data_IF_531218815731
#
_entry.id   IF_531218815731
#
_cell.length_a   1.000
_cell.length_b   1.000
_cell.length_c   1.000
_cell.angle_alpha   90.00
_cell.angle_beta   90.00
_cell.angle_gamma   90.00
#
_symmetry.space_group_name_H-M   'P 1'
#
loop_
_entity.id
_entity.type
_entity.pdbx_description
1 polymer ?
#
# COMPACT_ATOMS: atom_id res chain seq x y z
N UNK A 1 -21.91 -12.29 4.45
CA UNK A 1 -21.53 -11.41 3.06
C UNK A 1 -21.02 -12.69 2.53
N UNK A 2 -20.19 -12.95 1.44
CA UNK A 2 -19.04 -13.51 0.78
C UNK A 2 -17.69 -13.43 1.07
N UNK A 3 -17.25 -14.16 1.83
CA UNK A 3 -15.77 -14.00 2.41
C UNK A 3 -14.68 -13.37 1.75
N UNK A 4 -15.05 -14.34 0.72
CA UNK A 4 -13.77 -13.42 -0.54
C UNK A 4 -14.52 -11.88 -0.91
N UNK A 5 -15.33 -11.36 -1.13
CA UNK A 5 -15.46 -10.32 -0.93
C UNK A 5 -15.16 -9.50 -0.13
N UNK A 6 -15.27 -10.10 1.39
CA UNK A 6 -14.68 -9.34 2.54
C UNK A 6 -12.91 -8.87 2.15
N UNK A 7 -12.71 -10.34 1.71
CA UNK A 7 -10.92 -10.09 1.46
C UNK A 7 -10.51 -9.25 0.13
N UNK A 8 -11.26 -9.15 -0.58
CA UNK A 8 -11.07 -8.16 -1.92
C UNK A 8 -11.63 -6.99 -1.53
N UNK A 9 -12.43 -6.51 -1.00
CA UNK A 9 -12.89 -5.33 -0.67
C UNK A 9 -11.69 -4.89 0.39
N UNK A 10 -11.46 -5.44 1.14
CA UNK A 10 -10.31 -4.82 2.16
C UNK A 10 -8.95 -4.59 1.46
N UNK A 11 -8.25 -5.23 1.02
CA UNK A 11 -7.21 -5.32 -0.13
C UNK A 11 -7.69 -4.01 -1.33
N UNK A 12 -8.94 -3.94 -1.88
CA UNK A 12 -9.01 -2.93 -2.47
C UNK A 12 -8.96 -1.37 -1.79
N UNK A 13 -9.53 -1.64 -0.28
CA UNK A 13 -9.54 0.34 0.11
C UNK A 13 -8.04 -0.10 0.75
N UNK A 14 -7.57 -0.86 1.56
CA UNK A 14 -5.99 -1.06 1.81
C UNK A 14 -4.73 -0.35 0.65
N UNK A 15 -5.00 -1.00 -0.84
CA UNK A 15 -4.33 -0.45 -1.59
C UNK A 15 -4.85 1.24 -2.34
N UNK A 16 -5.73 1.40 -2.57
CA UNK A 16 -6.04 2.74 -3.05
C UNK A 16 -5.90 3.49 -1.96
N UNK A 17 -6.21 4.00 -0.61
CA UNK A 17 -6.03 4.73 0.45
C UNK A 17 -4.50 4.60 0.94
N UNK A 18 -3.76 3.31 0.69
CA UNK A 18 -2.43 3.11 0.95
C UNK A 18 -1.33 4.11 -0.41
N UNK A 19 -2.02 3.99 -1.28
CA UNK A 19 -1.42 4.28 -2.62
C UNK A 19 -1.78 5.93 -2.81
N UNK A 20 -2.28 6.30 -2.20
CA UNK A 20 -3.27 8.03 -2.31
C UNK A 20 -2.12 8.31 -1.08
N UNK A 21 -2.04 7.91 0.28
CA UNK A 21 -1.40 8.33 1.04
C UNK A 21 -0.08 8.64 0.50
N UNK A 22 0.62 7.51 0.26
CA UNK A 22 1.94 7.60 -0.28
C UNK A 22 2.30 8.38 -1.52
N UNK A 23 1.48 8.83 -2.90
CA UNK A 23 1.66 9.65 -3.35
C UNK A 23 1.60 11.03 -2.85
N UNK A 24 0.64 11.14 -1.74
CA UNK A 24 0.54 12.54 -1.08
C UNK A 24 1.89 12.98 -0.24
N UNK A 25 2.45 11.99 0.18
CA UNK A 25 4.13 11.77 0.71
C UNK A 25 4.58 12.19 -0.29
N UNK A 26 5.00 11.62 -1.39
CA UNK A 26 5.72 11.93 -2.55
C UNK A 26 5.83 13.19 -2.83
N UNK A 27 4.43 13.86 -3.38
CA UNK A 27 4.17 15.10 -3.71
C UNK A 27 4.60 16.22 -2.60
N UNK A 28 4.62 16.14 -1.24
CA UNK A 28 5.07 17.12 -0.34
C UNK A 28 6.40 16.84 -0.33
N UNK A 29 7.16 15.96 -0.20
CA UNK A 29 9.18 15.68 -0.64
C UNK A 29 9.36 16.18 -1.96
N UNK A 30 8.45 16.69 -3.07
CA UNK A 30 8.75 17.04 -4.38
C UNK A 30 8.87 17.96 -3.87
N UNK A 31 8.10 19.05 -3.18
CA UNK A 31 7.79 20.65 -2.97
C UNK A 31 8.60 21.16 -2.03
N UNK A 32 9.02 19.84 -0.88
CA UNK A 32 10.08 20.17 -0.51
C UNK A 32 11.66 20.36 -0.80
N UNK A 33 11.90 19.39 -1.56
CA UNK A 33 12.92 19.14 -2.82
C UNK A 33 12.89 21.01 -3.68
N UNK A 34 12.10 21.05 -4.18
CA UNK A 34 12.32 22.05 -5.06
C UNK A 34 12.09 23.36 -3.92
N UNK A 35 11.92 23.62 -2.84
CA UNK A 35 12.59 24.95 -1.87
C UNK A 35 13.79 24.63 -1.59
N UNK A 36 14.52 23.52 -1.83
CA UNK A 36 15.81 23.20 -1.02
C UNK A 36 15.67 23.15 0.71
N UNK A 37 14.44 23.12 1.31
CA UNK A 37 14.26 22.60 2.58
C UNK A 37 14.34 21.02 2.88
N UNK A 38 15.11 20.10 2.35
CA UNK A 38 15.06 18.93 2.23
C UNK A 38 15.72 18.29 3.29
N UNK A 39 15.41 18.50 4.91
CA UNK A 39 16.20 17.86 5.47
C UNK A 39 15.83 16.59 6.11
N UNK A 40 16.77 16.09 7.20
CA UNK A 40 16.66 14.75 7.55
C UNK A 40 15.05 15.07 8.59
N UNK A 41 14.74 16.10 9.18
CA UNK A 41 14.09 16.16 10.32
C UNK A 41 12.89 16.35 9.76
N UNK A 42 12.71 16.98 8.48
CA UNK A 42 11.64 17.45 7.48
C UNK A 42 11.28 16.10 6.98
N UNK A 43 12.22 15.02 6.60
CA UNK A 43 11.63 13.70 6.08
C UNK A 43 10.92 12.98 7.26
N UNK A 44 11.38 13.46 8.26
CA UNK A 44 10.41 12.31 9.62
C UNK A 44 9.50 12.92 9.63
N UNK A 45 9.23 14.34 9.57
CA UNK A 45 8.09 14.87 10.20
C UNK A 45 6.88 14.58 9.07
N UNK A 46 7.72 14.42 7.69
CA UNK A 46 6.44 13.77 6.64
C UNK A 46 5.93 12.28 6.80
N UNK A 47 7.69 11.85 7.00
CA UNK A 47 7.36 10.00 7.24
C UNK A 47 6.00 9.41 7.99
N UNK A 48 6.37 10.22 9.48
CA UNK A 48 4.96 10.21 10.61
C UNK A 48 3.85 10.87 10.22
N UNK A 49 4.03 11.51 9.12
CA UNK A 49 2.80 12.10 8.82
C UNK A 49 1.87 10.96 8.02
N UNK A 50 2.70 10.62 6.98
CA UNK A 50 2.22 9.73 6.34
C UNK A 50 1.77 8.29 7.23
N UNK A 51 2.64 8.02 8.16
CA UNK A 51 2.52 6.36 8.95
C UNK A 51 1.01 7.03 9.64
N UNK A 52 0.58 7.40 9.86
CA UNK A 52 -0.60 8.26 11.29
C UNK A 52 -1.63 8.37 9.95
N UNK A 53 -1.76 8.55 9.11
CA UNK A 53 -2.40 9.14 7.87
C UNK A 53 -2.70 7.43 7.10
N UNK A 54 -2.01 6.65 7.11
CA UNK A 54 -2.31 5.08 6.64
C UNK A 54 -2.99 4.45 7.56
N UNK A 55 -2.34 4.66 9.05
CA UNK A 55 -2.88 3.93 10.29
C UNK A 55 -4.19 3.97 10.28
N UNK A 56 -5.16 5.32 9.98
CA UNK A 56 -6.59 5.84 9.91
C UNK A 56 -7.44 5.77 8.60
N UNK A 57 -6.61 5.15 7.56
CA UNK A 57 -7.21 4.33 6.60
C UNK A 57 -7.21 3.20 6.09
N UNK A 58 -6.51 2.55 7.12
CA UNK A 58 -6.45 1.08 7.53
C UNK A 58 -7.64 0.27 8.56
N UNK A 59 -8.01 1.07 9.20
CA UNK A 59 -9.16 0.88 10.14
C UNK A 59 -10.34 0.18 9.32
N UNK A 60 -10.64 0.45 8.30
CA UNK A 60 -11.73 0.07 7.81
C UNK A 60 -11.17 -1.40 6.94
N UNK A 61 -10.11 -1.29 6.33
CA UNK A 61 -9.76 -2.80 6.06
C UNK A 61 -9.62 -3.97 6.81
N UNK A 62 -8.63 -3.86 8.09
CA UNK A 62 -8.31 -4.35 9.35
C UNK A 62 -9.77 -4.89 9.72
N UNK A 63 -11.31 -4.40 10.13
CA UNK A 63 -12.12 -4.63 10.43
C UNK A 63 -12.87 -5.66 9.18
N UNK A 64 -12.79 -5.71 8.01
CA UNK A 64 -13.06 -6.27 6.91
C UNK A 64 -12.37 -7.53 6.93
N UNK A 65 -10.64 -7.30 6.90
CA UNK A 65 -10.73 -8.89 7.55
C UNK A 65 -10.71 -9.87 8.30
N UNK A 66 -10.84 -9.24 9.53
CA UNK A 66 -11.47 -10.07 10.98
C UNK A 66 -12.75 -10.58 10.42
N UNK A 67 -13.60 -9.68 9.94
CA UNK A 67 -14.78 -10.69 9.50
C UNK A 67 -14.68 -11.59 8.27
N UNK A 68 -13.78 -11.25 7.59
CA UNK A 68 -13.37 -12.14 6.47
C UNK A 68 -13.42 -13.49 7.15
N UNK A 69 -12.09 -14.05 8.23
CA UNK A 69 -11.69 -15.35 8.61
C UNK A 69 -12.98 -15.31 8.81
N UNK A 70 -13.35 -14.94 10.56
CA UNK A 70 -14.78 -15.26 10.71
C UNK A 70 -15.52 -15.87 10.13
N UNK A 71 -16.20 -15.48 9.18
CA UNK A 71 -16.79 -16.44 8.24
C UNK A 71 -15.88 -17.00 7.35
N UNK A 72 -15.05 -17.46 6.60
CA UNK A 72 -14.10 -18.33 6.24
C UNK A 72 -14.46 -19.82 6.82
N UNK A 73 -14.26 -19.97 8.26
CA UNK A 73 -14.64 -21.24 8.38
C UNK A 73 -16.18 -22.54 7.82
N UNK A 74 -16.56 -21.55 7.47
CA UNK A 74 -17.75 -22.08 7.98
C UNK A 74 -18.43 -21.80 6.03
N UNK A 75 -17.61 -21.40 5.25
CA UNK A 75 -18.10 -20.99 4.01
C UNK A 75 -17.43 -22.51 2.94
N UNK A 76 -18.01 -23.01 2.28
CA UNK A 76 -17.54 -23.85 1.32
C UNK A 76 -17.32 -23.10 0.15
N UNK A 77 -15.70 -22.82 0.14
CA UNK A 77 -15.04 -22.33 -1.54
C UNK A 77 -15.70 -22.95 -2.57
N UNK A 78 -16.04 -22.36 -3.77
CA UNK A 78 -16.04 -22.47 -4.91
C UNK A 78 -14.27 -22.67 -5.39
N UNK A 79 -13.69 -23.60 -6.07
CA UNK A 79 -12.34 -23.95 -6.49
C UNK A 79 -12.35 -22.52 -7.80
N UNK A 80 -13.20 -22.36 -8.55
CA UNK A 80 -13.10 -21.38 -9.50
C UNK A 80 -13.11 -19.52 -9.00
N UNK A 81 -14.14 -19.20 -7.73
CA UNK A 81 -14.30 -18.05 -7.35
C UNK A 81 -12.88 -17.73 -6.51
N UNK A 82 -12.45 -19.02 -5.54
CA UNK A 82 -10.85 -18.67 -5.24
C UNK A 82 -10.32 -18.11 -6.07
N UNK A 83 -9.63 -19.00 -7.10
CA UNK A 83 -8.56 -18.71 -8.62
C UNK A 83 -9.26 -17.07 -9.06
N UNK A 84 -10.15 -16.86 -9.20
CA UNK A 84 -10.43 -15.31 -9.38
C UNK A 84 -10.17 -14.40 -8.51
N UNK A 85 -10.49 -14.70 -7.29
CA UNK A 85 -10.25 -13.99 -6.38
C UNK A 85 -8.37 -13.43 -6.05
N UNK A 86 -8.01 -14.63 -5.95
CA UNK A 86 -6.17 -14.78 -6.18
C UNK A 86 -5.22 -14.05 -7.56
N UNK A 87 -6.22 -13.94 -8.52
CA UNK A 87 -5.70 -13.01 -9.81
C UNK A 87 -5.97 -11.49 -9.37
N UNK A 88 -7.36 -11.68 -8.78
CA UNK A 88 -7.23 -9.58 -8.44
C UNK A 88 -6.69 -9.51 -7.60
N UNK A 89 -6.61 -10.15 -6.71
CA UNK A 89 -5.88 -10.01 -5.48
C UNK A 89 -3.99 -9.54 -5.66
N UNK A 90 -3.36 -10.32 -6.62
CA UNK A 90 -2.15 -10.51 -7.51
C UNK A 90 -2.07 -9.13 -8.71
N UNK A 91 -3.48 -8.84 -9.32
CA UNK A 91 -3.09 -7.14 -10.08
C UNK A 91 -3.25 -6.47 -9.45
N UNK A 92 -4.41 -6.43 -8.35
CA UNK A 92 -3.52 -5.35 -7.28
C UNK A 92 -2.85 -4.83 -6.54
N UNK A 93 -2.10 -5.86 -6.12
CA UNK A 93 -0.56 -5.82 -5.70
C UNK A 93 0.41 -5.29 -6.45
N UNK A 94 0.10 -5.87 -7.99
CA UNK A 94 0.93 -5.27 -9.02
C UNK A 94 0.86 -3.97 -9.23
N UNK A 95 -0.50 -3.39 -9.42
CA UNK A 95 -0.94 -2.19 -9.60
C UNK A 95 -0.38 -1.56 -8.66
N UNK A 96 0.00 -1.79 -6.92
CA UNK A 96 0.05 -0.63 -5.71
C UNK A 96 1.58 -0.56 -6.03
N UNK A 97 2.71 -1.69 -6.84
CA UNK A 97 4.14 -1.89 -6.90
C UNK A 97 4.50 -0.93 -7.96
N UNK A 98 3.49 -0.83 -8.92
CA UNK A 98 3.97 -0.33 -10.32
C UNK A 98 3.59 1.80 -9.89
N UNK A 99 2.52 1.81 -9.14
CA UNK A 99 2.13 2.87 -8.07
C UNK A 99 3.44 3.83 -7.74
N UNK A 100 3.79 2.67 -7.08
CA UNK A 100 4.99 3.12 -6.06
C UNK A 100 6.22 3.34 -6.89
N UNK A 101 6.39 2.45 -7.74
CA UNK A 101 7.95 2.40 -8.18
C UNK A 101 7.96 3.93 -9.15
N UNK A 102 6.77 4.05 -10.02
CA UNK A 102 6.59 5.35 -11.02
C UNK A 102 6.48 6.62 -10.01
N UNK A 103 6.19 6.86 -8.40
CA UNK A 103 6.00 7.76 -7.75
C UNK A 103 8.44 7.99 -7.57
N UNK A 104 8.36 6.94 -6.83
CA UNK A 104 9.99 7.01 -6.34
C UNK A 104 10.82 7.72 -7.69
N UNK A 105 10.29 6.65 -9.19
CA UNK A 105 11.34 7.34 -10.28
C UNK A 105 11.06 8.76 -10.65
N UNK A 106 10.14 9.36 -10.66
CA UNK A 106 9.77 10.80 -10.84
C UNK A 106 10.60 11.47 -9.73
N UNK A 107 10.52 11.42 -8.50
CA UNK A 107 11.35 11.81 -7.20
C UNK A 107 12.97 11.92 -7.49
N UNK A 108 12.95 10.34 -7.87
CA UNK A 108 14.88 10.48 -7.84
C UNK A 108 15.12 11.26 -9.01
N UNK A 109 14.31 11.76 -10.13
CA UNK A 109 14.88 12.14 -11.36
C UNK A 109 14.93 13.68 -10.93
N UNK A 110 14.51 13.93 -10.22
CA UNK A 110 14.36 15.55 -9.55
C UNK A 110 15.65 15.48 -8.48
N UNK A 111 15.53 14.53 -7.54
CA UNK A 111 16.74 14.43 -6.46
C UNK A 111 17.87 14.67 -7.60
N UNK A 112 18.42 13.81 -8.47
CA UNK A 112 19.77 13.38 -9.50
C UNK A 112 20.04 15.18 -10.35
N UNK A 113 19.05 15.99 -10.09
CA UNK A 113 19.06 17.09 -10.67
C UNK A 113 19.68 18.20 -10.11
N UNK A 114 19.07 17.99 -8.62
CA UNK A 114 19.64 18.54 -7.27
C UNK A 114 20.80 17.82 -6.79
N UNK A 115 21.35 17.00 -7.31
CA UNK A 115 22.78 16.58 -6.85
C UNK A 115 22.19 15.97 -5.33
N UNK A 116 21.24 15.48 -5.08
CA UNK A 116 21.24 14.70 -3.66
C UNK A 116 20.98 13.73 -3.85
N UNK A 117 21.24 12.79 -2.55
CA UNK A 117 21.12 11.71 -2.14
C UNK A 117 19.98 10.96 -2.44
N UNK A 118 20.13 9.62 -3.59
CA UNK A 118 18.44 8.82 -4.15
C UNK A 118 18.16 7.98 -3.01
N UNK A 119 18.80 7.58 -2.32
CA UNK A 119 18.94 6.40 -1.37
C UNK A 119 17.52 6.64 -0.41
N UNK A 120 17.54 7.44 0.28
CA UNK A 120 16.32 7.74 1.04
C UNK A 120 15.14 7.20 0.90
N UNK A 121 14.64 7.99 -0.74
CA UNK A 121 13.51 7.70 -1.61
C UNK A 121 13.59 6.17 -1.90
N UNK A 122 14.35 5.84 -2.28
CA UNK A 122 14.43 4.40 -2.71
C UNK A 122 14.14 3.66 -1.53
N UNK A 123 14.24 3.65 0.02
CA UNK A 123 14.03 2.60 1.00
C UNK A 123 12.83 3.51 1.64
N UNK A 124 12.34 4.54 0.74
CA UNK A 124 10.88 4.97 1.25
C UNK A 124 9.77 4.19 0.47
N UNK A 125 10.27 3.79 -0.97
CA UNK A 125 10.07 2.69 -2.19
C UNK A 125 9.31 1.43 -1.05
N UNK A 126 10.56 0.79 -0.66
CA UNK A 126 10.01 -0.09 -0.42
C UNK A 126 9.38 -0.80 0.98
N UNK A 127 9.40 0.46 1.70
CA UNK A 127 8.97 0.68 2.85
C UNK A 127 7.30 0.57 2.81
N UNK A 128 6.93 1.79 1.35
CA UNK A 128 5.66 2.23 0.65
C UNK A 128 5.36 0.43 0.23
N UNK A 129 5.78 0.05 -0.63
CA UNK A 129 5.38 -1.33 -1.20
C UNK A 129 5.12 -2.59 -0.02
N UNK A 130 5.89 -2.19 0.72
CA UNK A 130 5.47 -3.48 2.06
C UNK A 130 4.14 -3.14 2.56
N UNK A 131 4.43 -1.89 3.18
CA UNK A 131 2.57 -1.56 3.81
C UNK A 131 1.32 -1.25 3.25
N UNK A 132 1.81 -1.15 2.15
CA UNK A 132 0.37 -0.88 1.24
C UNK A 132 -0.06 -2.18 0.99
N UNK A 133 1.10 -2.93 0.62
CA UNK A 133 0.61 -4.46 0.06
C UNK A 133 0.46 -5.67 1.54
N UNK A 134 0.49 -4.96 2.66
CA UNK A 134 0.41 -6.05 3.67
C UNK A 134 -1.21 -6.82 4.07
N UNK A 135 -2.28 -6.04 4.18
CA UNK A 135 -3.51 -6.57 3.58
C UNK A 135 -3.42 -7.32 2.57
N UNK A 136 -3.50 -7.29 1.02
CA UNK A 136 -3.47 -8.06 0.08
C UNK A 136 -2.59 -9.26 0.32
N UNK A 137 -1.24 -9.16 1.18
CA UNK A 137 -0.62 -10.49 1.09
C UNK A 137 -1.69 -11.11 2.58
N UNK A 138 -1.93 -10.87 3.52
CA UNK A 138 -3.13 -11.24 4.67
C UNK A 138 -4.08 -12.23 3.48
N UNK A 139 -4.75 -11.28 2.83
CA UNK A 139 -6.04 -11.52 1.97
C UNK A 139 -5.69 -13.25 1.50
N UNK A 140 -4.36 -13.34 0.41
CA UNK A 140 -4.12 -14.01 0.00
C UNK A 140 -3.46 -15.32 -0.04
N UNK A 141 -3.09 -15.26 1.75
CA UNK A 141 -2.78 -16.26 2.59
C UNK A 141 -4.29 -17.01 3.10
N UNK A 142 -5.44 -16.10 3.34
CA UNK A 142 -6.48 -16.66 3.99
C UNK A 142 -7.13 -17.09 3.07
N UNK A 143 -7.30 -17.26 2.09
CA UNK A 143 -8.15 -17.71 0.74
C UNK A 143 -7.24 -18.68 0.37
N UNK A 144 -5.74 -18.82 0.71
CA UNK A 144 -5.03 -20.06 -0.19
C UNK A 144 -4.68 -21.18 1.04
N UNK A 145 -5.16 -20.58 2.80
CA UNK A 145 -4.80 -21.77 3.70
C UNK A 145 -6.59 -22.52 4.02
N UNK A 146 -7.57 -21.71 2.87
CA UNK A 146 -9.31 -22.98 2.94
C UNK A 146 -9.62 -22.65 1.97
#
# INVERSE_FOLDING_TARGET
MNPVSLFFLASFLAVFGGVFCYKRLMKRLENRIGQGDLTAEVLQKEQTSYFIQFSLVEVIPILLIILGFTQLESYVLSTTTQIVALVLLLALIGFAILQVIGSVKQLNQQMKQAKMDTTLIQSLGYVGIFIINSIPVISIIGLSLF
#
